data_IF_933158220440
#
_entry.id   IF_933158220440
#
_cell.length_a   1.000
_cell.length_b   1.000
_cell.length_c   1.000
_cell.angle_alpha   90.00
_cell.angle_beta   90.00
_cell.angle_gamma   90.00
#
_symmetry.space_group_name_H-M   'P 1'
#
loop_
_entity.id
_entity.type
_entity.pdbx_description
1 polymer ?
#
# COMPACT_ATOMS: atom_id res chain seq x y z
N UNK A 1 -24.40 -12.49 10.65
CA UNK A 1 -23.90 -13.19 11.43
C UNK A 1 -22.87 -12.88 11.17
N UNK A 2 -22.61 -11.40 12.45
CA UNK A 2 -21.71 -10.29 11.78
C UNK A 2 -19.99 -11.25 11.92
N UNK A 3 -19.39 -10.99 10.60
CA UNK A 3 -18.07 -11.16 10.38
C UNK A 3 -17.68 -10.00 10.27
N UNK A 4 -16.83 -9.62 11.16
CA UNK A 4 -15.84 -8.21 11.80
C UNK A 4 -14.97 -8.20 10.90
N UNK A 5 -15.37 -7.29 9.75
CA UNK A 5 -13.90 -6.19 9.76
C UNK A 5 -12.49 -6.27 10.10
N UNK A 6 -11.80 -7.44 10.21
CA UNK A 6 -10.40 -7.64 10.46
C UNK A 6 -9.87 -7.78 9.20
N UNK A 7 -10.20 -7.91 8.00
CA UNK A 7 -9.07 -8.09 6.64
C UNK A 7 -8.28 -7.44 6.01
N UNK A 8 -8.01 -5.94 6.10
CA UNK A 8 -6.73 -5.09 5.34
C UNK A 8 -6.18 -5.36 6.45
N UNK A 9 -6.03 -5.14 8.06
CA UNK A 9 -4.90 -5.22 9.00
C UNK A 9 -4.18 -6.44 9.05
N UNK A 10 -5.31 -7.39 9.01
CA UNK A 10 -4.39 -8.73 9.24
C UNK A 10 -3.42 -9.51 7.68
N UNK A 11 -4.23 -8.77 7.12
CA UNK A 11 -3.44 -8.25 4.94
C UNK A 11 -2.29 -8.31 5.01
N UNK A 12 -2.40 -6.88 5.65
CA UNK A 12 -1.18 -6.15 5.71
C UNK A 12 0.22 -6.50 6.53
N UNK A 13 -0.29 -6.84 7.73
CA UNK A 13 0.37 -7.80 8.65
C UNK A 13 1.03 -8.93 8.22
N UNK A 14 0.17 -9.91 7.71
CA UNK A 14 0.99 -10.98 6.88
C UNK A 14 1.78 -10.67 5.87
N UNK A 15 1.35 -9.43 4.91
CA UNK A 15 2.28 -9.25 3.48
C UNK A 15 3.38 -8.87 4.43
N UNK A 16 3.28 -7.88 5.17
CA UNK A 16 5.16 -7.36 5.59
C UNK A 16 5.70 -8.37 6.10
N UNK A 17 5.33 -9.24 6.89
CA UNK A 17 6.12 -10.44 7.48
C UNK A 17 6.52 -11.17 6.20
N UNK A 18 5.66 -11.32 4.93
CA UNK A 18 6.08 -12.22 3.48
C UNK A 18 7.12 -11.33 3.14
N UNK A 19 7.09 -10.25 2.79
CA UNK A 19 8.03 -8.94 2.47
C UNK A 19 9.32 -8.82 3.28
N UNK A 20 9.64 -8.98 4.34
CA UNK A 20 10.63 -8.81 5.55
C UNK A 20 11.03 -10.46 5.30
N UNK A 21 10.16 -11.50 5.15
CA UNK A 21 11.09 -13.49 5.31
C UNK A 21 11.76 -13.23 3.64
N UNK A 22 11.06 -12.32 2.98
CA UNK A 22 11.26 -12.96 0.89
C UNK A 22 12.46 -11.71 0.86
N UNK A 23 12.66 -10.35 1.88
CA UNK A 23 13.57 -9.56 1.36
C UNK A 23 15.17 -10.26 1.56
N UNK A 24 15.17 -11.37 2.08
CA UNK A 24 16.86 -11.69 1.78
C UNK A 24 16.82 -12.76 0.67
N UNK A 25 16.13 -13.53 0.20
CA UNK A 25 16.83 -14.41 -0.79
C UNK A 25 16.44 -13.63 -2.00
N UNK A 26 15.03 -12.82 -2.04
CA UNK A 26 15.39 -12.07 -3.37
C UNK A 26 16.13 -10.67 -3.68
N UNK A 27 16.80 -10.57 -2.90
CA UNK A 27 17.81 -9.57 -2.39
C UNK A 27 19.13 -10.19 -2.95
N UNK A 28 19.54 -11.62 -2.70
CA UNK A 28 20.16 -12.40 -2.84
C UNK A 28 20.34 -12.91 -4.39
N UNK A 29 19.24 -13.59 -4.79
CA UNK A 29 18.70 -13.89 -6.19
C UNK A 29 19.45 -12.32 -7.23
N UNK A 30 18.98 -11.42 -7.05
CA UNK A 30 19.25 -9.93 -7.52
C UNK A 30 20.48 -9.66 -7.80
N UNK A 31 20.84 -10.01 -6.28
CA UNK A 31 22.35 -9.28 -6.52
C UNK A 31 23.16 -10.79 -6.98
N UNK A 32 22.72 -11.80 -7.40
CA UNK A 32 23.86 -12.28 -8.40
C UNK A 32 23.81 -11.84 -9.65
N UNK A 33 22.38 -11.42 -10.10
CA UNK A 33 22.66 -10.89 -11.96
C UNK A 33 22.85 -9.39 -11.62
N UNK A 34 23.05 -8.90 -10.54
CA UNK A 34 22.88 -6.82 -10.39
C UNK A 34 23.71 -6.55 -9.68
N UNK A 35 24.56 -5.30 -9.60
CA UNK A 35 25.47 -4.68 -8.82
C UNK A 35 24.71 -4.04 -8.34
N UNK A 36 25.36 -4.03 -6.86
CA UNK A 36 24.71 -3.30 -6.25
C UNK A 36 24.84 -1.67 -6.47
N UNK A 37 23.74 -0.74 -6.20
CA UNK A 37 22.76 -1.18 -4.99
C UNK A 37 21.20 -1.43 -6.21
N UNK A 38 20.90 -1.56 -7.60
CA UNK A 38 20.07 -2.50 -8.00
C UNK A 38 19.23 -3.39 -6.73
N UNK A 39 20.10 -4.44 -6.84
CA UNK A 39 18.92 -5.67 -5.81
C UNK A 39 17.96 -4.73 -5.09
N UNK A 40 18.60 -4.16 -4.39
CA UNK A 40 17.97 -3.41 -3.41
C UNK A 40 17.24 -2.39 -3.78
N UNK A 41 16.94 -1.93 -4.74
CA UNK A 41 15.71 -0.95 -5.21
C UNK A 41 14.47 -1.50 -5.83
N UNK A 42 15.46 -2.51 -6.78
CA UNK A 42 14.14 -3.74 -7.31
C UNK A 42 13.14 -4.29 -6.32
N UNK A 43 13.75 -5.13 -5.02
CA UNK A 43 13.32 -5.26 -4.41
C UNK A 43 12.19 -4.40 -3.38
N UNK A 44 12.48 -3.23 -3.24
CA UNK A 44 11.87 -2.52 -2.83
C UNK A 44 10.66 -2.42 -3.41
N UNK A 45 11.19 -1.86 -4.65
CA UNK A 45 9.84 -1.90 -5.92
C UNK A 45 9.07 -3.16 -5.86
N UNK A 46 9.03 -4.04 -6.25
CA UNK A 46 8.20 -5.09 -6.13
C UNK A 46 7.68 -5.39 -4.71
N UNK A 47 8.39 -5.35 -3.70
CA UNK A 47 7.25 -5.10 -2.24
C UNK A 47 6.15 -3.86 -2.27
N UNK A 48 6.65 -3.15 -3.07
CA UNK A 48 5.43 -1.57 -3.45
C UNK A 48 4.31 -2.33 -4.21
N UNK A 49 4.98 -2.72 -5.62
CA UNK A 49 4.08 -3.10 -6.43
C UNK A 49 2.84 -3.90 -5.72
N UNK A 50 3.34 -5.10 -5.16
CA UNK A 50 2.56 -5.78 -5.01
C UNK A 50 1.28 -5.31 -3.48
N UNK A 51 2.15 -4.46 -2.77
CA UNK A 51 1.32 -3.81 -1.50
C UNK A 51 0.24 -2.96 -2.12
N UNK A 52 0.47 -2.20 -3.30
CA UNK A 52 -0.39 -0.97 -4.16
C UNK A 52 -1.60 -1.56 -4.62
N UNK A 53 -1.36 -3.52 -4.89
CA UNK A 53 -2.44 -4.00 -6.02
C UNK A 53 -3.21 -4.23 -4.23
N UNK A 54 -3.08 -4.68 -3.04
CA UNK A 54 -3.55 -5.10 -1.67
C UNK A 54 -4.51 -3.96 -1.90
N UNK A 55 -3.71 -2.71 -1.62
CA UNK A 55 -4.16 -1.38 -1.50
C UNK A 55 -5.66 -1.03 -2.44
N UNK A 56 -5.57 -1.15 -3.88
CA UNK A 56 -6.68 -1.21 -4.86
C UNK A 56 -7.22 -2.03 -4.48
N UNK A 57 -7.19 -2.97 -4.47
CA UNK A 57 -8.51 -4.33 -4.12
C UNK A 57 -8.83 -3.82 -2.83
N UNK A 58 -8.79 -3.80 -1.57
CA UNK A 58 -9.29 -3.10 -0.30
C UNK A 58 -10.21 -1.89 -0.75
N UNK A 59 -9.96 -0.79 -1.53
CA UNK A 59 -10.13 0.28 -1.85
C UNK A 59 -11.53 0.51 -3.25
N UNK A 60 -11.16 -1.02 -3.82
CA UNK A 60 -12.38 -1.40 -4.48
C UNK A 60 -12.02 -0.37 -6.19
N UNK A 61 -10.80 0.07 -6.42
CA UNK A 61 -10.81 0.63 -7.19
C UNK A 61 -10.27 0.33 -8.33
N UNK A 62 -10.32 1.18 -9.51
CA UNK A 62 -9.50 0.46 -11.47
C UNK A 62 -7.59 0.58 -10.58
N UNK A 63 -7.32 -0.06 -11.25
CA UNK A 63 -5.73 -0.32 -10.84
C UNK A 63 -5.09 0.35 -12.19
N UNK A 64 -5.62 1.05 -12.66
CA UNK A 64 -4.83 1.56 -14.25
C UNK A 64 -4.36 2.97 -13.63
N UNK A 65 -4.95 3.27 -12.18
CA UNK A 65 -4.59 4.81 -11.52
C UNK A 65 -3.00 4.49 -10.54
N UNK A 66 -2.58 3.09 -10.47
CA UNK A 66 -1.27 2.55 -9.88
C UNK A 66 -0.26 2.42 -10.83
N UNK A 67 -0.45 2.26 -12.11
CA UNK A 67 0.37 2.19 -13.35
C UNK A 67 1.04 3.64 -13.37
N UNK A 68 0.63 4.75 -13.84
CA UNK A 68 1.58 6.05 -12.93
C UNK A 68 2.55 6.05 -11.99
N UNK A 69 2.44 5.99 -11.00
CA UNK A 69 3.95 6.12 -10.23
C UNK A 69 3.82 4.72 -9.73
N UNK A 70 4.08 3.71 -10.27
CA UNK A 70 5.00 2.78 -9.61
C UNK A 70 5.75 2.68 -11.08
N UNK A 71 5.57 3.18 -12.43
CA UNK A 71 6.63 3.01 -13.63
C UNK A 71 7.13 4.60 -12.99
N UNK A 72 6.71 5.66 -12.24
CA UNK A 72 7.39 6.09 -12.20
C UNK A 72 8.78 6.26 -11.24
N UNK A 73 8.57 5.15 -10.18
CA UNK A 73 9.67 4.77 -9.17
C UNK A 73 10.08 3.72 -10.13
N UNK A 74 9.51 3.29 -10.75
CA UNK A 74 10.71 1.84 -11.23
C UNK A 74 11.82 2.76 -12.27
N UNK A 75 11.56 3.65 -12.94
CA UNK A 75 12.58 4.51 -13.59
C UNK A 75 13.28 5.36 -12.85
N UNK A 76 13.56 5.55 -11.13
CA UNK A 76 13.95 6.24 -10.53
C UNK A 76 14.87 4.84 -10.24
N UNK A 77 14.95 3.86 -10.29
CA UNK A 77 15.59 3.10 -9.76
C UNK A 77 17.20 3.57 -10.91
N UNK A 78 17.00 3.90 -11.91
CA UNK A 78 18.12 4.15 -12.63
C UNK A 78 18.45 5.62 -12.32
N UNK A 79 18.01 6.33 -12.13
CA UNK A 79 17.80 8.10 -11.97
C UNK A 79 18.10 8.38 -11.15
N UNK A 80 18.06 7.84 -9.62
CA UNK A 80 18.37 8.31 -8.05
C UNK A 80 20.17 7.75 -8.26
N UNK A 81 21.05 8.97 -7.82
CA UNK A 81 22.16 8.62 -7.03
C UNK A 81 22.23 7.70 -5.94
N UNK A 82 21.53 7.69 -4.93
CA UNK A 82 21.82 7.53 -3.15
C UNK A 82 20.31 6.87 -3.05
N UNK A 83 20.88 5.80 -2.47
CA UNK A 83 19.88 5.02 -1.73
C UNK A 83 18.61 5.45 -0.65
N UNK A 84 19.22 6.52 0.35
CA UNK A 84 18.20 7.26 1.17
C UNK A 84 17.12 8.40 0.48
N UNK A 85 17.35 8.75 -1.10
CA UNK A 85 16.61 9.85 -1.54
C UNK A 85 15.82 8.54 -2.28
N UNK A 86 16.05 7.27 -2.79
CA UNK A 86 15.14 6.54 -3.55
C UNK A 86 14.31 6.20 -2.66
N UNK A 87 14.50 5.99 -0.77
CA UNK A 87 13.69 5.73 -0.01
C UNK A 87 12.72 6.73 0.46
N UNK A 88 12.93 8.03 0.31
CA UNK A 88 12.19 9.24 0.55
C UNK A 88 10.92 8.64 -0.56
N UNK A 89 11.78 9.13 -1.67
CA UNK A 89 10.58 8.93 -2.99
C UNK A 89 9.80 7.73 -2.67
N UNK A 90 10.09 6.69 -2.72
CA UNK A 90 9.35 5.13 -2.35
C UNK A 90 8.02 5.64 -1.29
N UNK A 91 8.02 6.43 -0.42
CA UNK A 91 7.81 6.59 0.59
C UNK A 91 6.37 7.55 0.00
N UNK A 92 7.37 8.76 -0.58
CA UNK A 92 6.33 9.60 -1.15
C UNK A 92 5.16 8.99 -2.72
N UNK A 93 5.64 8.14 -3.43
CA UNK A 93 4.85 7.31 -3.79
C UNK A 93 3.96 7.06 -3.20
N UNK A 94 4.16 5.90 -2.19
CA UNK A 94 3.13 5.32 -1.50
C UNK A 94 2.26 5.87 -1.03
N UNK A 95 2.77 7.36 -0.01
CA UNK A 95 1.27 8.22 0.06
C UNK A 95 1.13 9.09 -0.76
N UNK A 96 1.43 8.87 -2.44
CA UNK A 96 0.44 9.58 -3.73
C UNK A 96 -0.38 7.99 -3.81
N UNK A 97 -0.27 7.07 -3.60
CA UNK A 97 -1.09 5.90 -4.04
C UNK A 97 -2.19 5.96 -3.16
N UNK A 98 -1.88 6.28 -1.46
CA UNK A 98 -2.53 6.31 -0.86
C UNK A 98 -3.72 7.70 -1.18
N UNK A 99 -3.30 8.34 -1.40
CA UNK A 99 -4.13 9.60 -1.30
C UNK A 99 -5.14 9.49 -2.92
N UNK A 100 -4.42 9.04 -3.21
CA UNK A 100 -5.72 9.10 -4.90
C UNK A 100 -6.73 7.73 -4.44
N UNK A 101 -6.37 6.75 -3.28
CA UNK A 101 -7.08 5.62 -3.20
C UNK A 101 -8.20 5.71 -2.22
N UNK A 102 -7.77 6.47 -1.07
CA UNK A 102 -7.93 6.64 0.51
C UNK A 102 -8.76 8.25 0.46
N UNK A 103 -8.38 9.24 0.19
CA UNK A 103 -8.91 10.23 -0.54
C UNK A 103 -10.12 10.59 -0.83
N UNK A 104 -11.16 10.33 -1.05
CA UNK A 104 -12.71 10.88 -1.94
C UNK A 104 -13.10 11.75 -0.28
N UNK A 105 -12.46 12.20 0.56
CA UNK A 105 -12.93 12.51 2.51
C UNK A 105 -12.14 14.10 2.68
N UNK A 106 -12.13 13.96 3.90
CA UNK A 106 -12.19 15.39 4.45
C UNK A 106 -10.72 15.17 4.97
N UNK A 107 -9.33 15.93 3.99
CA UNK A 107 -8.14 15.42 4.38
C UNK A 107 -7.56 16.49 5.55
N UNK A 108 -8.45 16.95 6.15
CA UNK A 108 -7.63 17.69 7.13
C UNK A 108 -7.28 16.49 8.57
N UNK A 109 -7.99 15.36 8.50
CA UNK A 109 -7.65 14.45 10.17
C UNK A 109 -6.57 13.50 9.44
N UNK A 110 -6.25 13.22 7.97
CA UNK A 110 -5.41 12.16 7.70
C UNK A 110 -4.04 12.14 7.31
N UNK A 111 -3.92 13.90 7.01
CA UNK A 111 -2.41 14.31 6.78
C UNK A 111 -1.93 13.99 7.91
N UNK A 112 -2.06 14.48 8.93
CA UNK A 112 -1.54 14.37 9.93
C UNK A 112 -1.45 12.86 10.77
N UNK A 113 -1.95 11.74 10.21
CA UNK A 113 -1.47 10.58 10.59
C UNK A 113 -0.65 10.18 9.24
N UNK A 114 -0.68 10.10 8.11
CA UNK A 114 0.10 9.92 6.95
C UNK A 114 1.65 10.63 7.00
N UNK A 115 2.07 11.72 7.86
CA UNK A 115 2.63 12.25 7.68
C UNK A 115 3.54 11.89 9.56
N UNK A 116 3.05 11.59 10.39
CA UNK A 116 3.01 10.70 11.40
C UNK A 116 4.11 9.48 10.98
N UNK A 117 3.14 8.79 10.16
CA UNK A 117 3.47 7.24 9.63
C UNK A 117 4.79 7.17 8.70
N UNK A 118 4.27 7.76 7.59
CA UNK A 118 5.60 8.04 6.46
C UNK A 118 7.09 8.91 7.10
N UNK A 119 7.03 9.92 7.77
CA UNK A 119 8.09 10.57 8.72
C UNK A 119 8.77 9.63 9.91
N UNK A 120 7.48 8.98 10.52
CA UNK A 120 8.17 8.04 11.80
C UNK A 120 8.67 6.64 11.16
N UNK A 121 8.35 6.15 10.26
CA UNK A 121 8.82 4.97 9.74
C UNK A 121 9.72 5.75 8.85
N UNK A 122 10.10 6.20 8.25
CA UNK A 122 11.40 6.64 7.39
C UNK A 122 12.14 6.91 8.49
N UNK A 123 12.13 8.19 9.76
CA UNK A 123 12.83 8.01 10.63
C UNK A 123 13.87 6.67 11.25
N UNK A 124 12.58 5.79 11.44
CA UNK A 124 12.84 4.44 12.51
C UNK A 124 13.79 3.66 11.15
N UNK A 125 13.44 3.68 9.91
CA UNK A 125 14.37 2.85 8.72
C UNK A 125 16.01 3.71 8.88
N UNK A 126 16.28 5.28 8.83
CA UNK A 126 17.70 5.54 9.40
C UNK A 126 18.34 5.26 10.48
N UNK A 127 17.54 5.49 11.94
CA UNK A 127 18.13 5.12 13.35
C UNK A 127 18.79 4.01 13.26
N UNK A 128 18.06 3.00 12.32
CA UNK A 128 18.92 1.68 12.78
C UNK A 128 19.91 1.53 11.86
N UNK A 129 20.45 2.19 11.19
CA UNK A 129 21.81 2.30 9.98
C UNK A 129 21.59 1.00 9.86
N UNK A 130 20.43 0.15 8.65
CA UNK A 130 21.01 -1.24 8.29
C UNK A 130 22.11 -1.09 7.27
N UNK A 131 23.43 -1.66 8.03
CA UNK A 131 24.46 -2.20 6.64
C UNK A 131 24.40 -3.66 6.78
N UNK A 132 23.37 -4.69 7.22
CA UNK A 132 23.05 -6.03 6.96
C UNK A 132 21.75 -6.32 6.45
N UNK A 133 21.38 -6.89 5.37
CA UNK A 133 20.63 -7.46 4.99
C UNK A 133 18.84 -7.93 5.85
N UNK A 134 19.68 -8.16 6.93
CA UNK A 134 18.63 -8.86 8.52
C UNK A 134 18.55 -7.68 9.27
N UNK A 135 19.10 -6.72 8.67
CA UNK A 135 18.29 -4.97 9.33
C UNK A 135 17.63 -4.55 8.48
N UNK A 136 17.17 -4.99 7.19
CA UNK A 136 16.64 -4.19 6.29
C UNK A 136 15.40 -5.06 6.47
N UNK A 137 15.35 -6.52 6.42
CA UNK A 137 14.79 -7.05 6.84
C UNK A 137 13.53 -7.03 8.00
N UNK A 138 13.99 -6.29 9.18
CA UNK A 138 13.26 -5.56 9.93
C UNK A 138 12.51 -4.52 9.97
N UNK A 139 13.69 -3.72 9.36
CA UNK A 139 13.14 -2.03 8.80
C UNK A 139 11.90 -2.69 8.31
N UNK A 140 11.93 -3.43 7.00
CA UNK A 140 10.33 -3.26 6.25
C UNK A 140 9.08 -4.00 7.04
N UNK A 141 9.27 -5.02 8.33
CA UNK A 141 8.74 -5.37 9.01
C UNK A 141 8.31 -4.18 9.57
N UNK A 142 8.95 -3.47 10.80
CA UNK A 142 8.37 -2.42 11.35
C UNK A 142 7.73 -1.08 10.67
N UNK A 143 8.29 -1.25 8.88
CA UNK A 143 7.44 0.23 8.30
C UNK A 143 6.03 -0.75 8.31
N UNK A 144 5.51 -1.77 7.96
CA UNK A 144 4.74 -2.87 7.60
C UNK A 144 3.54 -2.75 8.83
N UNK A 145 4.21 -2.78 10.48
CA UNK A 145 3.49 -2.92 11.17
C UNK A 145 3.30 -1.36 11.53
N UNK A 146 3.89 -0.36 11.27
CA UNK A 146 3.28 1.42 11.85
C UNK A 146 2.47 1.04 10.39
N UNK A 147 2.50 0.95 9.32
CA UNK A 147 1.50 1.11 8.19
C UNK A 147 0.12 0.51 9.08
N UNK A 148 0.11 -0.79 8.72
CA UNK A 148 -0.89 -1.58 9.83
C UNK A 148 -1.92 -1.07 10.86
N UNK A 149 -1.16 -0.15 11.70
CA UNK A 149 -1.86 0.68 12.88
C UNK A 149 -2.61 1.75 12.32
N UNK A 150 -2.30 2.45 10.89
CA UNK A 150 -3.35 3.35 10.40
C UNK A 150 -4.92 2.60 10.04
N UNK A 151 -4.52 1.39 9.50
CA UNK A 151 -5.99 0.18 10.06
C UNK A 151 -6.93 0.38 11.03
N UNK A 152 -6.07 0.39 12.12
CA UNK A 152 -6.81 0.41 13.16
C UNK A 152 -6.96 1.93 13.58
N UNK A 153 -6.65 3.11 13.40
CA UNK A 153 -7.33 4.38 13.55
C UNK A 153 -8.28 4.38 12.48
N UNK A 154 -8.17 4.23 10.98
CA UNK A 154 -9.09 4.70 9.81
C UNK A 154 -9.71 3.62 9.21
N UNK A 155 -9.79 2.53 9.70
CA UNK A 155 -10.66 1.50 9.12
C UNK A 155 -11.90 1.38 9.25
N UNK A 156 -12.62 2.09 10.39
CA UNK A 156 -13.82 2.22 10.44
C UNK A 156 -14.66 2.88 9.31
N UNK A 157 -13.78 4.30 8.47
CA UNK A 157 -14.42 4.66 7.72
C UNK A 157 -14.26 4.37 6.52
N UNK A 158 -13.29 3.50 6.40
CA UNK A 158 -13.00 2.81 5.13
C UNK A 158 -14.23 1.63 5.14
N UNK A 159 -14.60 0.91 6.33
CA UNK A 159 -15.59 -0.23 6.10
C UNK A 159 -17.12 0.40 5.62
N UNK A 160 -17.23 1.73 6.32
CA UNK A 160 -18.68 2.47 5.73
C UNK A 160 -18.37 2.93 4.48
N UNK A 161 -17.59 3.41 4.30
CA UNK A 161 -17.85 3.69 2.71
C UNK A 161 -18.07 2.58 1.64
N UNK A 162 -17.58 1.63 2.30
CA UNK A 162 -17.34 0.31 1.14
C UNK A 162 -18.39 0.06 1.33
N UNK A 163 -19.22 -0.30 2.71
CA UNK A 163 -21.00 -1.13 2.87
C UNK A 163 -21.84 -0.04 2.07
N UNK A 164 -21.75 1.34 2.27
CA UNK A 164 -22.79 2.27 1.76
C UNK A 164 -22.62 2.43 -0.42
N UNK A 165 -21.48 2.45 -0.49
CA UNK A 165 -21.12 1.75 -1.94
C UNK A 165 -22.01 0.66 -1.95
N UNK A 166 -21.79 -0.60 -0.88
CA UNK A 166 -22.54 -1.84 -1.73
C UNK A 166 -23.56 -1.76 -1.79
N UNK A 167 -24.54 -0.70 -0.55
CA UNK A 167 -25.81 -0.70 -0.64
C UNK A 167 -26.72 -0.10 -1.89
N UNK A 168 -25.34 0.81 -2.31
CA UNK A 168 -26.07 1.92 -3.32
C UNK A 168 -26.43 1.01 -4.68
N UNK A 169 -25.22 0.03 -4.80
CA UNK A 169 -25.27 -0.88 -6.08
C UNK A 169 -26.48 -1.70 -5.91
N UNK A 170 -26.61 -2.37 -4.82
CA UNK A 170 -27.98 -3.25 -4.60
C UNK A 170 -29.42 -2.43 -4.65
N UNK A 171 -29.50 -1.19 -4.55
CA UNK A 171 -30.78 -0.10 -4.60
C UNK A 171 -31.20 -0.53 -6.45
N UNK A 172 -29.79 0.04 -6.71
CA UNK A 172 -29.74 0.60 -8.07
C UNK A 172 -29.91 -0.93 -8.89
N UNK A 173 -29.40 -1.95 -8.31
CA UNK A 173 -29.94 -2.98 -9.00
C UNK A 173 -30.95 -3.67 -8.93
N UNK A 174 -31.50 -3.51 -7.70
CA UNK A 174 -33.25 -3.82 -7.59
C UNK A 174 -34.14 -2.85 -8.43
N UNK A 175 -33.93 -1.78 -8.73
CA UNK A 175 -34.31 -0.48 -9.76
C UNK A 175 -34.74 -0.95 -11.02
N UNK A 176 -33.05 -1.13 -11.54
CA UNK A 176 -33.09 -2.07 -12.72
C UNK A 176 -34.03 -3.27 -13.48
N UNK A 177 -34.37 -3.98 -11.90
CA UNK A 177 -34.41 -5.09 -12.39
C UNK A 177 -36.21 -5.06 -12.17
N UNK A 178 -36.88 -3.64 -11.62
CA UNK A 178 -38.40 -3.24 -11.18
C UNK A 178 -38.80 -2.75 -13.10
N UNK A 179 -37.64 -1.45 -13.43
CA UNK A 179 -37.69 -1.11 -14.77
C UNK A 179 -38.17 -1.81 -15.52
N UNK A 180 -37.19 -3.16 -15.60
CA UNK A 180 -37.21 -4.15 -16.56
C UNK A 180 -38.52 -5.53 -16.37
N UNK A 181 -39.13 -5.28 -15.11
CA UNK A 181 -40.51 -5.59 -14.77
C UNK A 181 -41.91 -4.81 -15.48
N UNK A 182 -41.61 -4.07 -15.54
CA UNK A 182 -42.72 -2.89 -16.15
C UNK A 182 -42.63 -2.82 -17.64
N UNK A 183 -41.38 -2.63 -17.98
CA UNK A 183 -40.99 -2.80 -19.43
C UNK A 183 -41.54 -4.23 -20.34
N UNK A 184 -41.48 -5.23 -19.56
CA UNK A 184 -42.30 -6.46 -20.17
C UNK A 184 -43.88 -6.82 -20.23
N UNK A 185 -44.42 -5.84 -19.48
CA UNK A 185 -45.81 -5.87 -19.15
C UNK A 185 -46.89 -4.85 -20.02
#
# INVERSE_FOLDING_TARGET
>A
MKTITYSPLRTSVIFGLMCAIGFIPVNTVLGSMFSYPLPFRFTIWLCLCFYSLLLVKWADKKTGSLFFPLMLLFICIYMVPTGPLYLVLTLAVLSWIRSGLCFTGPLLKTIPAELVICFGSGFLAQSFSPNTSIKWAGVIWLFFLCQSVYFVFFGKEFDLKNNVKASSDTFEHARKQAEKMLISL
#
